data_IF_620086677992
#
_entry.id   IF_620086677992
#
_cell.length_a   1.000
_cell.length_b   1.000
_cell.length_c   1.000
_cell.angle_alpha   90.00
_cell.angle_beta   90.00
_cell.angle_gamma   90.00
#
_symmetry.space_group_name_H-M   'P 1'
#
loop_
_entity.id
_entity.type
_entity.pdbx_description
1 polymer ?
#
# COMPACT_ATOMS: atom_id res chain seq x y z
N UNK A 1 -10.99 21.75 8.20
CA UNK A 1 -10.53 20.67 9.18
C UNK A 1 -11.60 19.32 9.20
N UNK A 2 -11.02 18.38 8.68
CA UNK A 2 -11.78 17.26 8.01
C UNK A 2 -11.28 16.05 9.19
N UNK A 3 -12.40 14.63 8.92
CA UNK A 3 -12.15 13.38 9.28
C UNK A 3 -12.22 11.69 8.12
N UNK A 4 -11.93 10.98 8.83
CA UNK A 4 -12.39 10.14 7.53
C UNK A 4 -12.23 8.96 8.09
N UNK A 5 -13.08 8.21 8.66
CA UNK A 5 -13.31 7.14 9.23
C UNK A 5 -13.14 5.57 8.35
N UNK A 6 -11.92 4.97 9.19
CA UNK A 6 -11.54 3.58 8.58
C UNK A 6 -12.47 2.61 9.30
N UNK A 7 -12.06 0.94 9.32
CA UNK A 7 -12.95 0.01 10.20
C UNK A 7 -12.00 -0.34 10.96
N UNK A 8 -11.09 0.38 10.79
CA UNK A 8 -9.44 -0.59 11.88
C UNK A 8 -8.35 0.85 12.21
N UNK A 9 -7.38 0.62 12.60
CA UNK A 9 -6.28 1.36 13.40
C UNK A 9 -5.32 1.73 11.94
N UNK A 10 -5.08 2.68 11.85
CA UNK A 10 -4.31 3.00 10.78
C UNK A 10 -2.64 3.65 11.39
N UNK A 11 -1.96 2.65 10.97
CA UNK A 11 -0.60 2.78 11.23
C UNK A 11 0.56 2.86 10.34
N UNK A 12 -0.16 2.83 9.22
CA UNK A 12 0.86 3.45 8.48
C UNK A 12 0.72 4.76 7.51
N UNK A 13 2.38 5.22 7.45
CA UNK A 13 2.39 6.72 6.65
C UNK A 13 1.35 6.71 5.75
N UNK A 14 0.54 7.80 5.54
CA UNK A 14 0.07 8.49 4.30
C UNK A 14 0.94 8.21 3.17
N UNK A 15 0.59 8.68 2.38
CA UNK A 15 1.58 8.47 0.90
C UNK A 15 0.33 9.83 0.04
N UNK A 16 0.86 10.91 -0.82
CA UNK A 16 0.25 11.51 -1.39
C UNK A 16 0.81 11.87 -2.73
N UNK A 17 -0.31 11.69 -3.76
CA UNK A 17 0.20 11.76 -5.39
C UNK A 17 -1.05 12.41 -5.95
N UNK A 18 -0.32 13.51 -6.59
CA UNK A 18 -2.04 13.84 -7.29
C UNK A 18 -3.54 14.07 -7.16
N UNK A 19 -2.86 14.98 -5.38
CA UNK A 19 -4.73 15.08 -4.84
C UNK A 19 -5.22 13.49 -3.84
N UNK A 20 -4.69 12.68 -4.14
CA UNK A 20 -4.72 11.44 -3.45
C UNK A 20 -4.28 10.58 -3.00
N UNK A 21 -4.50 10.49 -2.32
CA UNK A 21 -3.70 9.81 -0.75
C UNK A 21 -4.38 8.76 -0.30
N UNK A 22 -2.83 7.50 -0.63
CA UNK A 22 -3.04 6.54 0.48
C UNK A 22 -2.49 5.79 1.55
N UNK A 23 -3.36 5.16 2.11
CA UNK A 23 -3.39 4.55 3.57
C UNK A 23 -3.35 2.79 3.82
N UNK A 24 -2.66 2.05 4.41
CA UNK A 24 -2.98 0.92 5.11
C UNK A 24 -4.25 0.88 5.93
N UNK A 25 -4.97 0.13 5.97
CA UNK A 25 -5.10 -0.34 7.36
C UNK A 25 -5.52 -1.60 8.02
N UNK A 26 -5.74 -1.77 9.19
CA UNK A 26 -5.62 -3.26 9.81
C UNK A 26 -6.93 -3.74 9.67
N UNK A 27 -7.82 -3.36 9.32
CA UNK A 27 -9.22 -3.61 8.56
C UNK A 27 -8.96 -4.23 7.46
N UNK A 28 -7.84 -4.73 7.23
CA UNK A 28 -6.82 -5.30 5.82
C UNK A 28 -7.13 -5.17 4.34
N UNK A 29 -7.29 -3.39 4.49
CA UNK A 29 -7.88 -2.45 3.10
C UNK A 29 -6.37 -1.61 2.78
N UNK A 30 -5.85 -1.35 1.62
CA UNK A 30 -5.84 0.04 1.38
C UNK A 30 -6.61 0.85 0.61
N UNK A 31 -6.86 1.88 1.50
CA UNK A 31 -7.66 3.26 0.93
C UNK A 31 -7.46 4.12 -0.18
N UNK A 32 -7.59 4.47 -1.05
CA UNK A 32 -7.50 5.71 -1.83
C UNK A 32 -8.41 6.65 -1.73
N UNK A 33 -7.93 7.75 -1.38
CA UNK A 33 -8.67 9.00 -0.87
C UNK A 33 -8.42 10.18 -1.23
N UNK A 34 -9.63 10.67 -2.28
CA UNK A 34 -9.49 12.06 -2.90
C UNK A 34 -9.59 13.06 -1.65
N UNK A 35 -8.31 14.24 -2.01
CA UNK A 35 -8.82 15.36 -1.50
C UNK A 35 -8.66 16.62 -1.87
N UNK A 36 -9.34 16.78 -3.36
CA UNK A 36 -9.76 17.65 -3.99
C UNK A 36 -10.75 18.74 -3.55
N UNK A 37 -11.54 18.10 -1.90
CA UNK A 37 -12.07 18.92 -1.44
C UNK A 37 -11.60 19.21 -0.05
N UNK A 38 -11.18 20.50 0.30
CA UNK A 38 -10.64 20.92 1.45
C UNK A 38 -11.29 20.59 2.94
N UNK A 39 -12.62 20.15 2.37
CA UNK A 39 -13.78 20.17 3.94
C UNK A 39 -13.67 18.38 3.82
N UNK A 40 -13.36 17.26 2.86
CA UNK A 40 -13.42 16.29 2.87
C UNK A 40 -12.86 15.23 2.28
N UNK A 41 -12.46 14.13 2.68
CA UNK A 41 -11.98 13.47 1.90
C UNK A 41 -12.76 12.13 1.63
N UNK A 42 -13.16 12.20 0.33
CA UNK A 42 -14.05 11.29 -0.13
C UNK A 42 -13.06 9.97 -0.85
N UNK A 43 -13.47 8.43 -0.81
CA UNK A 43 -13.10 7.50 -0.38
C UNK A 43 -13.31 7.35 -2.87
N UNK A 44 -11.95 6.68 -2.73
CA UNK A 44 -12.44 6.57 -4.51
C UNK A 44 -12.49 5.05 -4.40
N UNK A 45 -11.57 4.39 -4.08
CA UNK A 45 -11.19 2.85 -3.97
C UNK A 45 -10.66 2.22 -2.41
N UNK A 46 -11.24 0.97 -2.50
CA UNK A 46 -10.42 0.02 -1.30
C UNK A 46 -10.01 -1.10 -2.16
N UNK A 47 -8.93 -1.56 -1.71
CA UNK A 47 -8.31 -2.74 -2.24
C UNK A 47 -8.15 -3.79 -0.99
N UNK A 48 -8.89 -4.78 -0.87
CA UNK A 48 -8.64 -6.33 0.52
C UNK A 48 -7.70 -6.67 0.10
N UNK A 49 -6.77 -6.82 1.17
CA UNK A 49 -5.99 -8.01 1.37
C UNK A 49 -6.00 -9.20 1.91
N UNK A 50 -5.16 -9.99 1.49
CA UNK A 50 -5.41 -11.48 2.71
C UNK A 50 -5.64 -11.33 4.20
N UNK A 51 -5.01 -10.06 4.57
CA UNK A 51 -4.14 -9.53 6.29
C UNK A 51 -4.07 -8.28 6.39
N UNK A 52 -3.82 -8.06 7.66
CA UNK A 52 -3.81 -6.42 7.69
C UNK A 52 -2.78 -5.93 7.12
N UNK A 53 -2.92 -4.37 6.59
CA UNK A 53 -2.00 -3.68 5.89
C UNK A 53 -1.79 -2.22 6.88
N UNK A 54 -0.24 -2.63 7.51
CA UNK A 54 0.49 -2.02 8.69
C UNK A 54 1.32 -1.22 7.59
N UNK A 55 2.15 -1.99 6.70
CA UNK A 55 3.05 -1.17 6.29
C UNK A 55 2.50 0.12 5.22
N UNK A 56 3.17 1.61 5.54
CA UNK A 56 3.06 2.62 3.99
C UNK A 56 2.98 2.33 2.91
N UNK A 57 2.04 2.64 2.15
CA UNK A 57 2.16 2.35 0.27
C UNK A 57 3.63 3.24 -0.09
N UNK A 58 3.58 2.96 -0.98
CA UNK A 58 4.68 3.42 -2.10
C UNK A 58 4.26 3.75 -2.99
N UNK A 59 4.00 5.08 -3.95
CA UNK A 59 3.34 5.29 -4.66
C UNK A 59 4.97 5.45 -5.93
N UNK A 60 4.84 5.22 -7.18
CA UNK A 60 6.12 4.69 -8.25
C UNK A 60 5.23 5.04 -9.49
N UNK A 61 6.43 4.40 -10.48
CA UNK A 61 6.44 4.84 -11.57
C UNK A 61 4.78 6.28 -12.61
N UNK A 62 5.37 7.46 -12.40
CA UNK A 62 5.20 8.44 -12.32
C UNK A 62 3.22 8.86 -11.81
N UNK A 63 3.44 7.67 -10.34
CA UNK A 63 2.35 7.33 -9.77
C UNK A 63 1.06 6.69 -10.15
N UNK A 64 1.13 6.10 -11.45
CA UNK A 64 0.66 5.11 -11.79
C UNK A 64 0.57 3.65 -10.94
N UNK A 65 1.31 3.42 -10.14
CA UNK A 65 1.73 1.99 -9.46
C UNK A 65 1.67 2.39 -7.85
N UNK A 66 1.20 1.74 -7.11
CA UNK A 66 1.34 1.72 -5.91
C UNK A 66 2.06 0.37 -5.53
N UNK A 67 2.57 0.04 -4.68
CA UNK A 67 3.74 -0.93 -3.69
C UNK A 67 3.15 -0.91 -2.26
N UNK A 68 2.72 -1.91 -1.93
CA UNK A 68 1.94 -2.16 -0.27
C UNK A 68 2.03 -3.64 -0.16
N UNK A 69 2.64 -3.55 1.39
CA UNK A 69 2.68 -5.29 1.82
C UNK A 69 1.83 -5.67 3.13
N UNK A 70 1.25 -6.77 3.35
CA UNK A 70 0.48 -7.54 4.65
C UNK A 70 0.84 -8.17 5.27
N UNK A 71 0.86 -7.84 6.48
CA UNK A 71 1.42 -8.78 7.47
C UNK A 71 1.31 -10.45 7.52
N UNK A 72 0.52 -10.78 6.55
CA UNK A 72 0.71 -12.61 5.94
C UNK A 72 1.94 -12.80 5.44
N UNK A 73 2.46 -11.74 4.73
CA UNK A 73 3.93 -12.08 3.71
C UNK A 73 3.39 -11.51 2.30
N UNK A 74 1.87 -11.28 2.60
CA UNK A 74 1.63 -11.29 0.90
C UNK A 74 2.12 -9.62 0.46
N UNK A 75 2.81 -9.16 -0.85
CA UNK A 75 3.36 -8.43 -1.47
C UNK A 75 2.42 -7.80 -2.57
N UNK A 76 1.78 -6.65 -2.67
CA UNK A 76 1.42 -6.31 -4.22
C UNK A 76 1.81 -4.91 -4.73
N UNK A 77 1.69 -5.33 -6.12
CA UNK A 77 1.83 -3.82 -7.11
C UNK A 77 0.15 -3.56 -7.74
N UNK A 78 -0.24 -2.29 -7.40
CA UNK A 78 -1.52 -2.26 -7.35
C UNK A 78 -1.92 -1.19 -8.61
N UNK A 79 -2.76 -0.85 -9.16
CA UNK A 79 -2.74 0.49 -9.99
C UNK A 79 -3.26 1.61 -9.29
N UNK A 80 -2.79 2.61 -9.85
CA UNK A 80 -3.40 3.57 -8.72
C UNK A 80 -4.41 4.09 -8.61
N UNK A 81 -4.92 4.57 -9.74
CA UNK A 81 -5.79 4.71 -10.05
C UNK A 81 -7.40 3.97 -9.84
N UNK A 82 -7.33 2.71 -10.07
CA UNK A 82 -8.67 1.61 -10.13
C UNK A 82 -8.40 0.73 -8.75
N UNK A 83 -7.21 0.66 -7.96
CA UNK A 83 -7.01 -0.16 -7.23
C UNK A 83 -6.88 -1.48 -7.41
N UNK A 84 -7.17 -1.85 -8.86
CA UNK A 84 -6.93 -3.21 -9.46
C UNK A 84 -5.47 -3.83 -8.95
N UNK A 85 -5.41 -4.98 -8.75
CA UNK A 85 -3.62 -6.07 -8.61
C UNK A 85 -3.08 -5.87 -9.68
N UNK A 86 -2.67 -5.25 -9.86
CA UNK A 86 -0.99 -5.99 -11.35
C UNK A 86 -0.51 -6.92 -11.03
N UNK A 87 0.24 -7.06 -9.90
CA UNK A 87 0.82 -8.54 -10.02
C UNK A 87 0.74 -8.48 -8.17
N UNK A 88 0.69 -10.32 -7.76
CA UNK A 88 0.95 -10.16 -6.50
C UNK A 88 1.90 -11.48 -6.40
N UNK A 89 2.84 -10.84 -5.35
CA UNK A 89 3.81 -12.04 -4.72
C UNK A 89 3.29 -12.71 -2.96
N UNK A 90 3.59 -13.99 -2.83
CA UNK A 90 3.32 -13.95 -1.28
C UNK A 90 5.18 -14.02 -1.21
N UNK A 91 5.86 -13.24 -0.55
CA UNK A 91 7.34 -13.53 0.04
C UNK A 91 7.87 -14.51 1.52
N UNK A 92 6.77 -14.66 2.34
CA UNK A 92 6.63 -15.52 3.03
C UNK A 92 5.97 -15.43 3.97
N UNK A 93 5.23 -16.25 5.16
CA UNK A 93 4.49 -16.81 6.02
C UNK A 93 4.47 -15.47 7.24
N UNK A 94 5.27 -15.19 7.61
CA UNK A 94 5.47 -14.35 8.91
C UNK A 94 5.58 -12.91 8.93
N UNK A 95 4.91 -12.17 7.86
CA UNK A 95 4.53 -10.64 7.68
C UNK A 95 5.53 -10.02 7.54
N UNK A 96 4.59 -8.96 6.62
CA UNK A 96 5.88 -7.69 6.35
C UNK A 96 4.96 -6.30 7.06
N UNK A 97 6.04 -5.88 7.72
CA UNK A 97 5.37 -4.78 8.64
C UNK A 97 6.05 -3.36 8.15
N UNK A 98 7.47 -3.60 7.34
CA UNK A 98 7.99 -2.81 6.98
C UNK A 98 7.38 -2.16 5.82
N UNK A 99 7.92 -0.92 5.43
CA UNK A 99 6.98 -0.24 3.84
C UNK A 99 8.10 -0.37 3.25
N UNK A 100 7.55 -0.90 1.91
CA UNK A 100 7.92 -1.39 0.98
C UNK A 100 9.01 -0.10 0.02
N UNK A 101 10.23 -0.46 -0.39
CA UNK A 101 10.24 0.52 -1.56
C UNK A 101 10.60 0.55 -2.94
N UNK A 102 10.52 1.16 -3.99
CA UNK A 102 10.51 0.73 -5.31
C UNK A 102 12.00 1.72 -5.91
N UNK A 103 12.57 1.04 -6.24
CA UNK A 103 13.82 1.92 -6.77
C UNK A 103 14.59 1.50 -7.84
N UNK A 104 14.37 2.01 -9.44
CA UNK A 104 14.69 1.46 -10.42
C UNK A 104 13.58 0.33 -10.81
N UNK A 105 13.70 -0.53 -11.59
CA UNK A 105 12.92 -1.90 -11.41
C UNK A 105 13.07 -3.32 -10.05
N UNK A 106 13.75 -2.34 -9.16
CA UNK A 106 13.75 -3.33 -7.56
C UNK A 106 12.99 -3.00 -6.92
N UNK A 107 11.90 -3.71 -6.45
CA UNK A 107 11.57 -3.78 -5.01
C UNK A 107 11.99 -4.53 -3.77
N UNK A 108 12.33 -3.30 -2.99
CA UNK A 108 13.29 -3.80 -1.57
C UNK A 108 11.98 -3.73 -0.14
N UNK A 109 12.02 -4.76 0.42
CA UNK A 109 11.25 -4.43 1.82
C UNK A 109 11.73 -5.70 2.82
N UNK A 110 12.07 -4.88 4.00
CA UNK A 110 11.82 -5.67 5.46
C UNK A 110 10.99 -7.20 5.63
N UNK A 111 10.93 -8.48 6.03
CA UNK A 111 10.07 -9.06 6.36
C UNK A 111 10.37 -9.21 8.03
N UNK A 112 9.49 -9.71 8.73
CA UNK A 112 9.40 -10.41 10.42
C UNK A 112 10.05 -11.70 10.37
N UNK A 113 10.81 -11.94 9.45
CA UNK A 113 12.37 -13.41 9.20
C UNK A 113 13.23 -13.23 9.01
N UNK A 114 13.54 -12.01 9.68
CA UNK A 114 15.04 -11.30 9.91
C UNK A 114 15.58 -11.43 8.75
N UNK A 115 14.91 -11.00 7.47
CA UNK A 115 15.19 -10.93 6.15
C UNK A 115 15.13 -9.33 5.76
N UNK A 116 15.62 -9.25 4.63
CA UNK A 116 15.50 -8.00 3.16
C UNK A 116 15.67 -8.57 2.25
N UNK A 117 14.25 -8.61 1.76
CA UNK A 117 14.19 -8.85 0.14
C UNK A 117 14.11 -7.92 -0.83
N UNK A 118 14.83 -8.07 -1.41
CA UNK A 118 14.98 -7.63 -3.12
C UNK A 118 14.44 -8.45 -4.28
N UNK A 119 13.61 -7.91 -4.79
CA UNK A 119 12.91 -8.53 -6.47
C UNK A 119 12.92 -7.68 -7.30
N UNK A 120 13.31 -8.39 -8.37
CA UNK A 120 13.22 -7.73 -9.34
C UNK A 120 11.81 -7.33 -10.33
N UNK A 121 10.79 -6.73 -10.87
CA UNK A 121 10.08 -6.55 -11.56
C UNK A 121 10.26 -6.75 -12.62
N UNK A 122 9.58 -8.04 -13.08
CA UNK A 122 9.40 -8.22 -14.62
C UNK A 122 8.72 -7.31 -15.32
N UNK A 123 8.80 -7.20 -16.46
CA UNK A 123 7.81 -6.29 -17.24
C UNK A 123 7.15 -7.40 -17.87
#
# INVERSE_FOLDING_TARGET
>A
KWTFSTNGPIFSSPCLFNNTLFIGCHDQYLYAIDLSNEQQGILQWKCLFPSMVYASPFVFDNGQKIIIGSTNGCLRVLNSQTGGTICETQIDGNGLFSSPVCYLDYIIVGSRDDYLYCYKLQS
#
